data_IF_431443138152
#
_entry.id   IF_431443138152
#
_cell.length_a   1.000
_cell.length_b   1.000
_cell.length_c   1.000
_cell.angle_alpha   90.00
_cell.angle_beta   90.00
_cell.angle_gamma   90.00
#
_symmetry.space_group_name_H-M   'P 1'
#
loop_
_entity.id
_entity.type
_entity.pdbx_description
1 polymer ?
#
# COMPACT_ATOMS: atom_id res chain seq x y z
N UNK A 1 37.88 47.88 -15.31
CA UNK A 1 36.91 46.81 -16.08
C UNK A 1 37.08 46.01 -14.76
N UNK A 2 35.74 45.81 -14.38
CA UNK A 2 35.57 44.80 -13.45
C UNK A 2 34.18 44.17 -13.76
N UNK A 3 34.01 43.03 -14.29
CA UNK A 3 32.70 42.26 -14.78
C UNK A 3 32.14 41.58 -13.32
N UNK A 4 30.90 42.11 -13.53
CA UNK A 4 30.37 41.23 -12.28
C UNK A 4 29.65 40.05 -12.26
N UNK A 5 30.35 38.93 -11.56
CA UNK A 5 29.95 37.28 -11.01
C UNK A 5 28.18 37.57 -11.11
N UNK A 6 27.38 37.30 -11.70
CA UNK A 6 25.99 36.68 -11.48
C UNK A 6 25.84 35.40 -11.62
N UNK A 7 25.43 34.98 -10.24
CA UNK A 7 25.09 33.67 -9.51
C UNK A 7 23.73 33.29 -10.07
N UNK A 8 23.36 32.17 -10.70
CA UNK A 8 22.29 31.97 -11.04
C UNK A 8 21.44 31.14 -9.22
N UNK A 9 20.16 31.78 -8.73
CA UNK A 9 19.91 30.96 -6.93
C UNK A 9 19.13 29.76 -8.22
N UNK A 10 19.83 28.39 -8.17
CA UNK A 10 18.76 27.28 -8.08
C UNK A 10 17.69 27.12 -7.18
N UNK A 11 17.14 27.08 -7.56
CA UNK A 11 15.80 26.79 -6.42
C UNK A 11 15.88 25.75 -6.66
N UNK A 12 16.20 24.74 -5.08
CA UNK A 12 16.01 23.68 -4.37
C UNK A 12 14.37 23.44 -4.70
N UNK A 13 14.10 22.22 -5.58
CA UNK A 13 12.63 21.91 -4.87
C UNK A 13 12.19 21.48 -3.59
N UNK A 14 11.50 22.05 -3.19
CA UNK A 14 10.89 21.92 -1.61
C UNK A 14 10.71 20.32 -1.46
N UNK A 15 11.58 19.53 -0.62
CA UNK A 15 11.52 18.20 -0.56
C UNK A 15 10.32 18.52 0.51
N UNK A 16 9.00 18.38 -0.14
CA UNK A 16 7.45 17.86 0.68
C UNK A 16 7.86 16.89 1.94
N UNK A 17 8.07 17.17 2.90
CA UNK A 17 8.23 16.13 3.88
C UNK A 17 6.46 15.52 3.69
N UNK A 18 6.05 14.23 3.12
CA UNK A 18 5.33 14.00 2.92
C UNK A 18 4.88 13.06 4.48
N UNK A 19 3.59 13.01 4.68
CA UNK A 19 3.57 12.64 5.96
C UNK A 19 3.86 11.02 6.29
N UNK A 20 4.85 10.95 6.60
CA UNK A 20 5.28 9.61 7.43
C UNK A 20 4.56 8.86 8.09
N UNK A 21 3.48 9.31 9.05
CA UNK A 21 2.90 8.57 9.84
C UNK A 21 1.91 7.67 8.93
N UNK A 22 1.05 8.30 8.45
CA UNK A 22 -0.07 7.60 7.87
C UNK A 22 0.00 7.05 6.89
N UNK A 23 -0.32 5.66 6.40
CA UNK A 23 -1.02 5.46 5.04
C UNK A 23 -2.20 5.84 4.51
N UNK A 24 -2.81 6.05 2.96
CA UNK A 24 -3.57 7.10 2.74
C UNK A 24 -3.88 5.83 1.41
N UNK A 25 -5.42 5.49 1.09
CA UNK A 25 -5.72 4.63 0.03
C UNK A 25 -5.54 4.96 -1.21
N UNK A 26 -4.67 6.32 -1.41
CA UNK A 26 -4.41 7.16 -2.87
C UNK A 26 -2.79 6.15 -2.73
N UNK A 27 -2.04 6.17 -1.64
CA UNK A 27 -0.82 5.13 -1.71
C UNK A 27 -0.85 4.08 -2.16
N UNK A 28 -1.94 3.44 -1.89
CA UNK A 28 -1.79 1.47 -2.00
C UNK A 28 -2.30 1.99 -3.76
N UNK A 29 -3.78 3.03 -3.93
CA UNK A 29 -3.74 2.99 -5.41
C UNK A 29 -2.56 2.91 -6.16
N UNK A 30 -1.66 3.99 -5.96
CA UNK A 30 -0.36 4.16 -7.12
C UNK A 30 0.27 2.99 -7.19
N UNK A 31 0.37 2.19 -6.11
CA UNK A 31 0.99 0.41 -5.97
C UNK A 31 0.32 -0.60 -6.81
N UNK A 32 -0.99 -0.22 -6.24
CA UNK A 32 -2.45 -1.31 -6.87
C UNK A 32 -3.59 -0.98 -7.38
N UNK A 33 -3.62 -0.22 -8.86
CA UNK A 33 -4.41 0.71 -9.01
C UNK A 33 -5.75 -0.42 -9.71
N UNK A 34 -5.90 -1.45 -9.15
CA UNK A 34 -7.18 -2.10 -9.72
C UNK A 34 -7.78 -2.02 -8.23
N UNK A 35 -7.53 -1.90 -7.15
CA UNK A 35 -7.68 -1.62 -5.58
C UNK A 35 -8.58 -0.74 -5.20
N UNK A 36 -8.76 0.57 -6.18
CA UNK A 36 -9.65 1.42 -6.14
C UNK A 36 -11.15 0.53 -6.42
N UNK A 37 -11.63 -0.36 -6.71
CA UNK A 37 -12.73 -0.95 -6.95
C UNK A 37 -13.18 -2.38 -7.09
N UNK A 38 -13.77 -2.83 -6.63
CA UNK A 38 -13.78 -4.59 -6.79
C UNK A 38 -14.96 -4.79 -8.07
N UNK A 39 -15.24 -3.34 -8.69
CA UNK A 39 -16.68 -3.39 -9.42
C UNK A 39 -15.88 -4.52 -10.79
N UNK A 40 -14.83 -4.64 -11.07
CA UNK A 40 -14.35 -5.67 -12.10
C UNK A 40 -13.72 -6.36 -11.83
N UNK A 41 -13.87 -7.45 -10.14
CA UNK A 41 -13.05 -8.48 -9.84
C UNK A 41 -13.87 -9.56 -10.24
N UNK A 42 -12.99 -10.74 -10.21
CA UNK A 42 -13.45 -12.05 -10.88
C UNK A 42 -14.42 -12.91 -10.10
N UNK A 43 -13.86 -12.34 -8.53
CA UNK A 43 -14.51 -12.82 -7.53
C UNK A 43 -14.64 -11.62 -6.33
N UNK A 44 -15.81 -11.37 -6.40
CA UNK A 44 -16.23 -10.02 -5.97
C UNK A 44 -16.19 -9.90 -4.33
N UNK A 45 -16.34 -11.55 -3.49
CA UNK A 45 -16.13 -11.60 -1.86
C UNK A 45 -14.80 -11.58 -1.06
N UNK A 46 -14.01 -11.87 -2.38
CA UNK A 46 -12.41 -12.11 -1.89
C UNK A 46 -12.09 -10.49 -2.11
N UNK A 47 -12.14 -9.63 -2.98
CA UNK A 47 -11.53 -8.49 -3.15
C UNK A 47 -11.95 -7.55 -1.92
N UNK A 48 -11.14 -6.58 -1.94
CA UNK A 48 -10.73 -5.72 -0.79
C UNK A 48 -10.40 -4.40 -1.55
N UNK A 49 -10.90 -3.26 -1.80
CA UNK A 49 -10.59 -1.54 -1.99
C UNK A 49 -9.28 -1.43 -1.09
N UNK A 50 -8.77 -0.35 -1.96
CA UNK A 50 -7.46 0.52 -0.99
C UNK A 50 -8.35 0.90 0.11
N UNK A 51 -9.43 1.29 0.41
CA UNK A 51 -9.86 1.88 1.47
C UNK A 51 -10.71 0.93 2.42
N UNK A 52 -10.58 0.06 2.55
CA UNK A 52 -10.57 -1.39 3.38
C UNK A 52 -9.37 -1.88 3.91
N UNK A 53 -8.63 -1.73 2.61
CA UNK A 53 -7.46 -2.33 3.25
C UNK A 53 -6.39 -1.79 3.76
N UNK A 54 -6.45 -0.31 4.09
CA UNK A 54 -5.67 0.46 4.76
C UNK A 54 -5.90 0.08 6.12
N UNK A 55 -6.83 -0.10 6.98
CA UNK A 55 -6.84 0.07 8.60
C UNK A 55 -6.04 -1.15 9.14
N UNK A 56 -6.00 -2.32 8.37
CA UNK A 56 -6.07 -3.60 8.78
C UNK A 56 -4.08 -3.33 8.14
N UNK A 57 -3.84 -2.55 7.19
CA UNK A 57 -1.57 -2.61 6.69
C UNK A 57 -1.62 -1.80 7.86
N UNK A 58 -2.45 -0.43 8.08
CA UNK A 58 -1.87 0.07 9.48
C UNK A 58 -1.31 -0.07 10.48
N UNK A 59 -2.70 -1.07 10.73
CA UNK A 59 -2.41 -1.84 12.61
C UNK A 59 -1.38 -2.99 12.21
N UNK A 60 -0.81 -3.45 11.15
CA UNK A 60 -0.04 -4.18 11.13
C UNK A 60 1.46 -3.50 11.25
N UNK A 61 1.83 -2.39 10.29
CA UNK A 61 2.60 -1.38 10.34
C UNK A 61 2.99 -1.00 11.76
N UNK A 62 2.13 -0.86 12.86
CA UNK A 62 2.12 -0.22 13.92
C UNK A 62 2.80 -1.70 14.88
N UNK A 63 1.67 -2.61 14.70
CA UNK A 63 2.55 -3.85 15.56
C UNK A 63 3.48 -4.33 15.27
N UNK A 64 4.14 -4.43 14.10
CA UNK A 64 5.53 -4.56 13.60
C UNK A 64 6.49 -4.09 13.80
N UNK A 65 6.60 -2.74 13.81
CA UNK A 65 6.83 -1.29 13.72
C UNK A 65 7.49 -0.94 12.32
N UNK A 66 6.73 -0.89 11.54
CA UNK A 66 7.09 -0.98 9.99
C UNK A 66 7.13 0.65 10.14
N UNK A 67 8.04 1.01 9.99
CA UNK A 67 8.29 2.72 10.12
C UNK A 67 8.61 3.41 9.13
N UNK A 68 9.80 2.75 8.42
CA UNK A 68 10.18 3.43 6.95
C UNK A 68 9.22 3.64 5.89
N UNK A 69 8.88 4.77 5.03
CA UNK A 69 8.48 4.83 4.00
C UNK A 69 8.67 3.91 3.15
N UNK A 70 9.83 3.70 2.47
CA UNK A 70 10.26 2.86 1.50
C UNK A 70 10.35 1.34 2.22
N UNK A 71 10.05 0.76 3.20
CA UNK A 71 9.61 -0.53 3.81
C UNK A 71 8.21 -0.17 3.77
N UNK A 72 7.69 0.44 4.10
CA UNK A 72 5.92 0.26 3.84
C UNK A 72 5.19 0.17 2.50
N UNK A 73 6.23 0.54 1.57
CA UNK A 73 5.57 0.98 -0.03
C UNK A 73 6.10 -0.57 -0.71
N UNK A 74 7.50 -1.29 0.08
CA UNK A 74 7.76 -2.11 -0.81
C UNK A 74 6.97 -3.58 0.07
N UNK A 75 6.35 -3.35 1.41
CA UNK A 75 5.70 -4.59 1.72
C UNK A 75 4.13 -4.40 0.85
N UNK A 76 3.90 -3.09 1.05
CA UNK A 76 2.35 -3.56 0.49
C UNK A 76 2.67 -3.43 -0.89
N UNK A 77 3.92 -3.08 -1.52
CA UNK A 77 3.77 -3.77 -3.31
C UNK A 77 4.19 -5.35 -2.94
N UNK A 78 4.67 -5.89 -2.42
CA UNK A 78 4.39 -7.31 -1.92
C UNK A 78 3.28 -7.99 -1.90
N UNK A 79 2.53 -7.58 -0.98
CA UNK A 79 1.18 -7.52 -0.66
C UNK A 79 0.10 -7.38 -2.11
N UNK A 80 0.27 -6.28 -2.53
CA UNK A 80 -0.32 -6.36 -3.68
C UNK A 80 -0.17 -7.48 -4.71
N UNK A 81 1.35 -7.77 -4.99
CA UNK A 81 1.94 -9.04 -5.65
C UNK A 81 0.80 -9.79 -5.86
N UNK A 82 0.87 -10.92 -4.26
CA UNK A 82 0.76 -11.97 -3.67
C UNK A 82 -1.02 -11.91 -3.88
N UNK A 83 -1.54 -10.84 -4.52
CA UNK A 83 -3.11 -10.65 -3.75
C UNK A 83 -3.67 -10.51 -5.19
N UNK A 84 -2.97 -10.34 -6.54
CA UNK A 84 -3.75 -9.70 -7.43
C UNK A 84 -3.98 -8.19 -7.29
N UNK A 85 -3.07 -7.28 -6.28
CA UNK A 85 -4.00 -5.99 -6.22
C UNK A 85 -4.72 -6.04 -5.42
N UNK A 86 -4.97 -6.88 -4.33
CA UNK A 86 -5.90 -7.49 -3.45
C UNK A 86 -7.55 -7.53 -3.74
N UNK A 87 -7.30 -8.46 -5.11
CA UNK A 87 -8.70 -8.93 -5.86
C UNK A 87 -9.03 -10.02 -5.18
N UNK A 88 -8.08 -11.09 -4.80
CA UNK A 88 -7.93 -12.40 -4.43
C UNK A 88 -7.39 -12.77 -2.45
N UNK A 89 -8.20 -13.29 -2.17
CA UNK A 89 -7.53 -13.60 -0.50
C UNK A 89 -7.32 -15.30 0.05
N UNK A 90 -7.43 -15.79 -0.93
CA UNK A 90 -7.02 -17.33 -0.55
C UNK A 90 -5.93 -17.74 -1.94
N UNK A 91 -5.24 -18.59 -2.05
CA UNK A 91 -5.07 -19.64 -3.47
C UNK A 91 -6.01 -20.20 -3.91
N UNK A 92 -5.89 -19.39 -5.43
CA UNK A 92 -6.79 -20.06 -6.51
C UNK A 92 -6.14 -20.80 -7.04
N UNK A 93 -4.76 -21.26 -7.47
CA UNK A 93 -4.07 -22.11 -7.96
C UNK A 93 -2.57 -22.20 -7.58
N UNK A 94 -1.78 -23.35 -7.33
CA UNK A 94 -2.90 -24.58 -7.43
C UNK A 94 -3.49 -25.04 -6.76
N UNK A 95 -4.49 -24.28 -6.18
CA UNK A 95 -5.43 -24.27 -5.00
C UNK A 95 -5.66 -25.01 -3.55
N UNK A 96 -4.20 -25.46 -3.16
CA UNK A 96 -3.85 -25.97 -2.13
C UNK A 96 -4.21 -25.58 -0.58
N UNK A 97 -4.99 -25.82 -0.13
CA UNK A 97 -5.54 -25.35 1.04
C UNK A 97 -4.48 -24.91 2.52
N UNK A 98 -4.35 -23.40 2.83
CA UNK A 98 -3.76 -23.06 3.60
C UNK A 98 -2.58 -22.73 2.88
N UNK A 99 -2.75 -22.66 1.53
CA UNK A 99 -1.49 -21.94 1.15
C UNK A 99 -2.01 -20.34 0.60
N UNK A 100 -1.51 -19.22 0.40
CA UNK A 100 -1.40 -17.89 -0.12
C UNK A 100 -2.50 -17.33 1.15
N UNK A 101 -2.54 -15.76 0.84
CA UNK A 101 -2.61 -14.59 1.79
C UNK A 101 -4.03 -14.42 2.13
N UNK A 102 -3.98 -14.38 3.69
CA UNK A 102 -5.51 -13.76 3.87
C UNK A 102 -5.53 -12.50 4.19
N UNK A 103 -6.56 -11.60 3.76
CA UNK A 103 -7.04 -10.45 3.57
C UNK A 103 -8.68 -10.29 4.04
N UNK A 104 -8.95 -11.28 5.64
CA UNK A 104 -10.25 -11.32 5.95
C UNK A 104 -10.48 -10.24 6.75
N UNK A 105 -11.15 -8.93 6.45
CA UNK A 105 -11.64 -8.19 7.01
C UNK A 105 -12.56 -8.46 8.13
N UNK A 106 -12.91 -9.30 8.14
CA UNK A 106 -14.15 -9.89 8.90
C UNK A 106 -13.52 -10.96 10.29
N UNK A 107 -12.53 -11.67 10.03
CA UNK A 107 -11.65 -11.84 10.84
C UNK A 107 -10.57 -11.46 11.99
N UNK A 108 -10.38 -10.14 12.01
CA UNK A 108 -9.73 -9.42 13.08
C UNK A 108 -10.89 -8.66 14.06
N UNK A 109 -12.24 -9.11 14.36
CA UNK A 109 -12.97 -8.53 14.97
C UNK A 109 -13.01 -9.20 16.14
N UNK A 110 -11.79 -10.07 16.97
CA UNK A 110 -12.12 -10.78 18.20
C UNK A 110 -10.69 -10.75 18.43
N UNK A 111 -10.01 -10.53 19.74
CA UNK A 111 -8.49 -10.21 20.06
C UNK A 111 -7.39 -11.38 19.86
N UNK A 112 -6.65 -11.09 19.20
CA UNK A 112 -5.07 -11.58 19.16
C UNK A 112 -4.67 -10.70 20.26
#
# INVERSE_FOLDING_TARGET
>A
MALPLVVPAISLPAIFARDLGSITPAQIEAIAPKSQSCGNADLSDECATSKQAVPAIARSFATYKVISPAEKAAVIGLMAFESVEFQYSRNHSPGVPGQGNTFPLTSCASPC
#
